data_IF_526596535589
#
_entry.id   IF_526596535589
#
_cell.length_a   1.000
_cell.length_b   1.000
_cell.length_c   1.000
_cell.angle_alpha   90.00
_cell.angle_beta   90.00
_cell.angle_gamma   90.00
#
_symmetry.space_group_name_H-M   'P 1'
#
loop_
_entity.id
_entity.type
_entity.pdbx_description
1 polymer ?
#
# COMPACT_ATOMS: atom_id res chain seq x y z
N UNK A 1 -31.34 -0.61 -67.33
CA UNK A 1 -31.17 -2.03 -67.05
C UNK A 1 -29.43 -3.19 -67.00
N UNK A 2 -30.01 -3.96 -65.79
CA UNK A 2 -28.75 -4.75 -65.40
C UNK A 2 -27.21 -4.37 -64.66
N UNK A 3 -27.18 -4.63 -63.98
CA UNK A 3 -25.69 -4.71 -63.28
C UNK A 3 -25.40 -6.59 -63.61
N UNK A 4 -23.84 -6.86 -63.76
CA UNK A 4 -23.28 -7.30 -62.33
C UNK A 4 -22.21 -7.09 -61.49
N UNK A 5 -21.93 -7.16 -60.20
CA UNK A 5 -20.57 -7.46 -59.61
C UNK A 5 -20.12 -8.85 -60.04
N UNK A 6 -18.53 -8.58 -59.70
CA UNK A 6 -18.15 -9.85 -58.36
C UNK A 6 -16.82 -8.99 -58.01
N UNK A 7 -15.85 -9.73 -57.21
CA UNK A 7 -16.10 -10.29 -55.66
C UNK A 7 -14.62 -10.14 -55.14
N UNK A 8 -14.60 -10.00 -54.24
CA UNK A 8 -13.36 -10.48 -53.17
C UNK A 8 -12.03 -9.92 -53.69
N UNK A 9 -11.36 -9.30 -53.31
CA UNK A 9 -10.25 -9.87 -52.03
C UNK A 9 -9.77 -9.19 -50.50
N UNK A 10 -9.72 -10.22 -50.10
CA UNK A 10 -9.49 -10.22 -48.23
C UNK A 10 -7.98 -9.86 -47.88
N UNK A 11 -7.91 -8.97 -46.94
CA UNK A 11 -6.17 -9.06 -46.60
C UNK A 11 -6.12 -8.39 -44.85
N UNK A 12 -6.58 -9.37 -44.63
CA UNK A 12 -7.13 -9.18 -42.83
C UNK A 12 -5.10 -9.41 -42.64
N UNK A 13 -4.27 -8.66 -42.43
CA UNK A 13 -2.95 -8.43 -41.82
C UNK A 13 -3.54 -8.40 -40.10
N UNK A 14 -3.39 -9.65 -39.70
CA UNK A 14 -3.20 -9.58 -37.89
C UNK A 14 -1.84 -9.45 -37.72
N UNK A 15 -1.95 -8.10 -36.79
CA UNK A 15 -0.49 -8.10 -35.72
C UNK A 15 -0.22 -8.67 -34.96
N UNK A 16 0.65 -8.68 -34.37
CA UNK A 16 1.13 -9.99 -33.39
C UNK A 16 0.79 -9.23 -31.69
N UNK A 17 -0.09 -9.61 -31.65
CA UNK A 17 -0.69 -9.28 -29.80
C UNK A 17 0.76 -9.68 -28.84
N UNK A 18 1.10 -8.64 -28.37
CA UNK A 18 1.86 -8.85 -27.16
C UNK A 18 1.97 -8.83 -26.11
N UNK A 19 1.56 -10.30 -25.52
CA UNK A 19 1.14 -10.84 -24.81
C UNK A 19 1.83 -10.01 -23.20
N UNK A 20 1.49 -9.18 -22.41
CA UNK A 20 2.23 -8.69 -21.36
C UNK A 20 2.46 -9.63 -20.20
N UNK A 21 3.88 -10.17 -20.26
CA UNK A 21 3.97 -10.87 -18.97
C UNK A 21 3.24 -9.96 -17.68
N UNK A 22 2.45 -10.59 -17.09
CA UNK A 22 1.96 -10.11 -16.08
C UNK A 22 2.89 -10.74 -15.01
N UNK A 23 3.94 -9.91 -14.24
CA UNK A 23 4.54 -10.95 -13.27
C UNK A 23 4.03 -11.56 -11.96
N UNK A 24 4.17 -12.73 -11.92
CA UNK A 24 3.93 -13.70 -11.48
C UNK A 24 3.79 -13.54 -9.68
N UNK A 25 2.49 -13.04 -9.08
CA UNK A 25 2.76 -12.61 -7.79
C UNK A 25 3.58 -13.90 -6.82
N UNK A 26 4.79 -13.55 -5.96
CA UNK A 26 5.30 -14.24 -5.61
C UNK A 26 3.58 -14.93 -4.45
N UNK A 27 4.04 -16.41 -4.64
CA UNK A 27 3.75 -17.32 -3.67
C UNK A 27 4.37 -17.27 -2.35
N UNK A 28 3.44 -15.84 -1.45
CA UNK A 28 4.22 -16.25 -0.16
C UNK A 28 3.03 -15.02 0.68
N UNK A 29 3.45 -15.60 1.89
CA UNK A 29 2.34 -15.00 2.62
C UNK A 29 2.20 -13.46 2.49
N UNK A 30 3.22 -12.89 2.20
CA UNK A 30 3.36 -11.20 2.34
C UNK A 30 2.65 -10.82 1.33
N UNK A 31 1.82 -9.37 1.64
CA UNK A 31 1.14 -8.50 0.50
C UNK A 31 1.88 -7.99 -0.29
N UNK A 32 1.55 -8.02 -1.65
CA UNK A 32 2.04 -7.51 -2.58
C UNK A 32 2.84 -6.12 -2.58
N UNK A 33 4.13 -5.99 -2.41
CA UNK A 33 4.62 -4.84 -2.57
C UNK A 33 4.34 -3.62 -3.27
N UNK A 34 4.01 -2.47 -3.40
CA UNK A 34 3.25 -0.86 -4.02
C UNK A 34 4.35 0.27 -3.64
N UNK A 35 3.96 0.73 -4.38
CA UNK A 35 4.82 2.03 -4.57
C UNK A 35 4.18 3.41 -4.70
N UNK A 36 4.68 4.41 -4.51
CA UNK A 36 3.82 5.30 -4.35
C UNK A 36 5.31 6.61 -4.54
N UNK A 37 5.24 7.30 -5.75
CA UNK A 37 6.27 8.37 -5.59
C UNK A 37 7.78 7.65 -5.55
N UNK A 38 8.48 7.85 -4.47
CA UNK A 38 9.85 7.68 -4.08
C UNK A 38 9.81 6.96 -2.86
N UNK A 39 8.17 6.08 -2.50
CA UNK A 39 7.76 5.30 -1.56
C UNK A 39 7.80 4.02 -1.69
N UNK A 40 7.88 2.85 -1.19
CA UNK A 40 8.00 1.65 -1.08
C UNK A 40 7.12 0.75 0.09
N UNK A 41 6.04 0.18 -0.60
CA UNK A 41 5.32 0.24 0.92
C UNK A 41 4.69 -0.93 0.91
N UNK A 42 4.04 -1.35 2.37
CA UNK A 42 3.25 -2.82 2.12
C UNK A 42 2.25 -2.69 3.09
N UNK A 43 0.93 -2.90 3.09
CA UNK A 43 0.12 -2.96 3.73
C UNK A 43 -0.88 -4.26 3.94
N UNK A 44 -1.43 -4.71 5.42
CA UNK A 44 -2.22 -6.03 4.99
C UNK A 44 -1.85 -6.45 6.83
N UNK A 45 -2.22 -8.08 6.79
CA UNK A 45 -2.09 -8.52 7.88
C UNK A 45 -3.45 -9.33 8.45
N UNK A 46 -4.44 -9.05 8.12
CA UNK A 46 -5.82 -9.50 8.42
C UNK A 46 -5.57 -10.50 8.67
N UNK A 47 -5.09 -11.48 8.36
CA UNK A 47 -5.00 -13.65 8.22
C UNK A 47 -3.96 -13.66 8.91
N UNK A 48 -3.89 -14.68 9.78
CA UNK A 48 -2.45 -15.01 10.33
C UNK A 48 -1.09 -15.14 10.19
N UNK A 49 -0.93 -16.28 8.20
CA UNK A 49 -0.18 -16.53 8.02
C UNK A 49 0.28 -15.03 7.08
N UNK A 50 -0.28 -14.03 6.50
CA UNK A 50 0.33 -12.77 6.63
C UNK A 50 0.69 -11.81 7.75
N UNK A 51 0.01 -11.59 8.42
CA UNK A 51 0.87 -11.50 10.10
C UNK A 51 1.83 -11.31 10.30
N UNK A 52 2.12 -13.15 10.57
CA UNK A 52 3.43 -13.43 10.72
C UNK A 52 4.04 -13.23 9.52
N UNK A 53 3.72 -12.90 8.66
CA UNK A 53 4.95 -12.41 7.45
C UNK A 53 5.04 -10.85 7.31
N UNK A 54 4.48 -10.56 7.66
CA UNK A 54 4.40 -8.98 7.73
C UNK A 54 5.60 -9.10 9.07
N UNK A 55 5.65 -9.34 10.30
CA UNK A 55 6.17 -9.24 11.35
C UNK A 55 7.35 -9.58 11.40
N UNK A 56 7.76 -10.70 10.47
CA UNK A 56 8.83 -11.42 10.15
C UNK A 56 10.09 -10.06 9.34
N UNK A 57 9.06 -9.50 8.62
CA UNK A 57 10.02 -8.19 7.56
C UNK A 57 10.05 -7.05 8.36
N UNK A 58 9.40 -6.57 9.21
CA UNK A 58 9.25 -5.55 9.65
C UNK A 58 10.31 -4.67 10.80
N UNK A 59 11.53 -5.33 10.89
CA UNK A 59 12.70 -4.75 10.70
C UNK A 59 13.44 -4.46 9.55
N UNK A 60 12.79 -4.87 8.17
CA UNK A 60 14.00 -3.95 6.90
C UNK A 60 13.12 -3.00 6.41
N UNK A 61 11.77 -2.35 7.60
CA UNK A 61 11.22 -0.86 6.90
C UNK A 61 11.83 -0.16 7.52
N UNK A 62 12.02 0.82 7.09
CA UNK A 62 12.33 2.49 7.86
C UNK A 62 11.03 2.46 8.51
N UNK A 63 10.06 2.51 8.38
CA UNK A 63 8.70 3.00 9.32
C UNK A 63 7.55 1.92 9.09
N UNK A 64 7.24 1.31 10.58
CA UNK A 64 6.14 0.35 10.58
C UNK A 64 4.93 1.05 11.24
N UNK A 65 4.07 0.74 10.98
CA UNK A 65 2.70 1.21 11.63
C UNK A 65 1.81 0.50 12.21
N UNK A 66 1.68 0.45 12.80
CA UNK A 66 -0.08 -0.40 13.50
C UNK A 66 -0.80 -0.04 14.26
N UNK A 67 -2.33 -0.16 13.74
CA UNK A 67 -3.51 0.22 13.97
C UNK A 67 -4.31 -0.43 14.68
N UNK A 68 -4.92 0.04 15.65
CA UNK A 68 -5.61 -0.55 16.52
C UNK A 68 -6.95 0.34 17.06
N UNK A 69 -7.93 -0.52 17.45
CA UNK A 69 -9.29 0.45 17.84
C UNK A 69 -9.36 -0.19 19.50
N UNK A 70 -9.02 0.41 20.94
CA UNK A 70 -9.19 -0.24 21.98
C UNK A 70 -10.92 0.12 22.11
N UNK A 71 -11.29 -1.24 22.64
CA UNK A 71 -12.45 -1.54 23.23
C UNK A 71 -12.65 -1.84 24.42
N UNK A 72 -13.68 -1.89 25.03
CA UNK A 72 -13.67 -2.42 26.81
C UNK A 72 -13.26 -3.44 26.88
N UNK A 73 -13.08 -4.48 25.68
CA UNK A 73 -12.77 -6.23 26.02
C UNK A 73 -11.92 -6.65 25.73
N UNK A 74 -10.83 -5.74 24.58
CA UNK A 74 -9.96 -5.83 23.94
C UNK A 74 -9.21 -4.62 22.60
N UNK A 75 -7.89 -4.82 22.55
CA UNK A 75 -7.85 -4.00 21.17
C UNK A 75 -8.29 -5.16 19.82
N UNK A 76 -8.94 -4.09 19.13
CA UNK A 76 -9.26 -4.89 17.76
C UNK A 76 -8.19 -4.02 16.92
N UNK A 77 -7.68 -5.56 16.09
CA UNK A 77 -7.13 -4.75 14.87
C UNK A 77 -7.98 -4.18 13.41
N UNK A 78 -7.53 -2.81 12.82
CA UNK A 78 -8.34 -2.09 11.88
C UNK A 78 -7.65 -2.25 10.63
N UNK A 79 -8.27 -1.58 9.22
CA UNK A 79 -8.11 -1.70 8.33
C UNK A 79 -8.96 -0.58 8.01
N UNK A 80 -8.80 0.05 6.45
CA UNK A 80 -9.37 1.40 6.12
C UNK A 80 -9.24 2.50 6.83
N UNK A 81 -8.14 2.38 7.35
CA UNK A 81 -7.05 3.64 7.91
C UNK A 81 -6.65 4.70 6.79
N UNK A 82 -7.49 5.77 6.71
CA UNK A 82 -6.49 6.89 5.60
C UNK A 82 -5.03 7.35 6.84
N UNK A 83 -3.98 6.74 5.47
CA UNK A 83 -3.00 7.30 5.77
C UNK A 83 -2.29 8.38 4.73
N UNK A 84 -1.74 9.48 5.64
CA UNK A 84 -1.40 10.28 4.98
C UNK A 84 0.13 10.72 5.46
N UNK A 85 1.16 10.83 4.48
CA UNK A 85 2.65 11.35 5.12
C UNK A 85 2.95 12.34 4.39
N UNK A 86 3.30 13.44 4.85
CA UNK A 86 3.92 14.55 4.71
C UNK A 86 5.38 15.31 4.84
N UNK A 87 6.20 15.58 3.86
CA UNK A 87 7.24 15.96 4.53
C UNK A 87 7.09 17.63 5.26
N UNK A 88 8.29 17.55 6.02
CA UNK A 88 8.23 19.49 6.87
C UNK A 88 8.17 19.97 5.71
N UNK A 89 8.13 20.18 4.87
CA UNK A 89 7.46 21.76 3.53
C UNK A 89 5.80 21.56 3.41
N UNK A 90 5.50 20.09 3.62
CA UNK A 90 3.56 20.15 3.45
C UNK A 90 3.57 19.31 1.84
N UNK A 91 4.59 18.84 1.72
CA UNK A 91 4.58 17.50 0.28
C UNK A 91 3.79 16.37 0.66
N UNK A 92 2.69 16.16 0.43
CA UNK A 92 2.33 14.69 0.46
C UNK A 92 3.40 13.79 -0.13
N UNK A 93 3.93 12.61 0.34
CA UNK A 93 5.11 11.75 0.18
C UNK A 93 4.04 10.21 -0.15
N UNK A 94 2.79 10.42 0.63
CA UNK A 94 2.21 8.42 0.45
C UNK A 94 0.66 9.14 0.83
N UNK A 95 -0.19 8.63 0.26
CA UNK A 95 -1.79 8.80 0.58
C UNK A 95 -2.44 7.78 0.02
N UNK A 96 -2.96 6.75 1.37
CA UNK A 96 -3.58 5.57 0.30
C UNK A 96 -4.38 4.75 2.07
N UNK A 97 -5.27 4.57 0.97
CA UNK A 97 -5.76 3.55 2.96
C UNK A 97 -4.94 2.17 3.25
N UNK A 98 -5.02 1.82 4.64
CA UNK A 98 -4.57 0.53 4.84
C UNK A 98 -5.20 -0.66 4.23
N UNK A 99 -4.72 -1.68 4.12
CA UNK A 99 -5.18 -3.09 3.67
C UNK A 99 -5.25 -3.53 4.88
N UNK A 100 -5.34 -3.62 6.18
CA UNK A 100 -4.77 -4.12 7.18
C UNK A 100 -3.60 -3.12 8.55
N UNK A 101 -4.05 -4.29 9.32
CA UNK A 101 -3.37 -3.52 10.31
C UNK A 101 -1.97 -2.88 10.58
N UNK A 102 -1.52 -3.34 9.52
CA UNK A 102 -0.08 -3.00 9.37
C UNK A 102 0.52 -2.52 8.31
N UNK A 103 0.91 -1.17 8.16
CA UNK A 103 1.31 -1.08 7.37
C UNK A 103 3.19 -0.53 7.47
N UNK A 104 3.88 -1.20 6.57
CA UNK A 104 5.13 -0.99 6.66
C UNK A 104 5.86 -0.20 5.05
N UNK A 105 6.65 0.74 5.61
CA UNK A 105 6.91 2.10 4.51
C UNK A 105 8.69 2.37 4.40
N UNK A 106 9.13 2.25 2.97
CA UNK A 106 10.74 2.82 3.55
C UNK A 106 10.74 4.11 2.73
N UNK A 107 11.06 5.18 3.57
CA UNK A 107 11.11 6.05 3.10
C UNK A 107 12.34 6.96 3.20
N UNK A 108 12.83 8.07 2.57
CA UNK A 108 13.77 8.87 2.93
C UNK A 108 14.81 8.83 3.96
N UNK A 109 15.55 9.41 4.14
CA UNK A 109 16.08 9.85 5.21
C UNK A 109 15.30 11.28 5.32
N UNK A 110 14.97 11.69 6.62
CA UNK A 110 13.89 13.37 6.41
C UNK A 110 12.95 13.09 7.80
N UNK A 111 12.43 14.15 8.06
CA UNK A 111 11.70 14.53 9.03
C UNK A 111 10.31 14.25 8.48
N UNK A 112 9.04 13.68 8.95
CA UNK A 112 7.79 13.55 8.46
C UNK A 112 6.47 13.37 9.17
N UNK A 113 5.40 14.02 8.95
CA UNK A 113 4.18 14.00 9.58
C UNK A 113 3.23 12.96 9.00
N UNK A 114 3.03 12.14 9.94
CA UNK A 114 1.79 11.07 9.77
C UNK A 114 0.76 11.26 10.29
N UNK A 115 -0.47 11.58 9.62
CA UNK A 115 -1.54 11.55 10.01
C UNK A 115 -2.66 10.09 9.66
N UNK A 116 -3.20 9.48 10.49
CA UNK A 116 -3.79 8.06 10.28
C UNK A 116 -5.15 8.78 10.64
N UNK A 117 -6.29 8.24 10.19
CA UNK A 117 -7.96 8.93 9.92
C UNK A 117 -8.65 7.95 10.27
N UNK A 118 -9.30 7.23 11.09
CA UNK A 118 -10.34 6.19 11.06
C UNK A 118 -11.43 6.61 11.68
N UNK A 119 -12.74 6.62 10.91
CA UNK A 119 -14.35 7.22 10.90
C UNK A 119 -13.84 8.77 10.95
N UNK A 120 -13.56 9.14 10.73
CA UNK A 120 -13.41 10.76 10.99
C UNK A 120 -12.49 11.26 11.87
N UNK A 121 -12.15 10.31 12.81
CA UNK A 121 -11.17 10.76 13.67
C UNK A 121 -9.99 10.53 13.41
N UNK A 122 -8.76 11.61 13.01
CA UNK A 122 -7.36 11.90 13.07
C UNK A 122 -6.37 11.99 14.15
N UNK A 123 -5.25 10.99 13.93
CA UNK A 123 -4.16 10.67 14.65
C UNK A 123 -3.11 11.29 14.39
N UNK A 124 -2.21 11.79 14.82
CA UNK A 124 -0.94 12.89 13.80
C UNK A 124 0.88 12.17 14.92
N UNK A 125 1.34 11.79 14.21
CA UNK A 125 2.53 11.35 14.54
C UNK A 125 3.72 11.66 14.11
N UNK A 126 4.55 12.79 14.68
CA UNK A 126 5.77 13.47 13.96
C UNK A 126 7.21 12.11 13.92
N UNK A 127 7.97 11.64 12.96
CA UNK A 127 8.87 10.87 13.27
C UNK A 127 10.13 11.20 12.72
N UNK A 128 11.31 11.16 12.96
CA UNK A 128 12.26 11.35 11.90
C UNK A 128 13.01 10.22 11.19
N UNK A 129 13.11 9.40 10.37
CA UNK A 129 13.81 8.56 9.73
C UNK A 129 14.97 8.67 9.35
N UNK A 130 16.19 7.26 9.30
CA UNK A 130 17.29 7.78 8.83
C UNK A 130 17.99 5.88 8.89
N UNK A 131 18.68 5.74 8.61
CA UNK A 131 19.70 4.65 7.96
C UNK A 131 19.69 3.87 9.06
N UNK A 132 19.60 4.29 10.40
CA UNK A 132 20.22 3.72 11.95
C UNK A 132 18.78 3.91 12.55
N UNK A 133 17.92 4.61 12.15
CA UNK A 133 16.61 4.51 12.86
C UNK A 133 14.96 3.59 12.21
N UNK A 134 14.51 2.95 12.49
CA UNK A 134 13.61 2.43 12.25
C UNK A 134 12.32 2.68 12.94
N UNK A 135 11.08 3.56 12.69
CA UNK A 135 10.47 4.32 13.23
C UNK A 135 9.52 3.14 13.73
N UNK A 136 8.52 2.86 14.49
CA UNK A 136 7.37 2.07 15.18
C UNK A 136 6.67 3.23 15.84
N UNK A 137 5.00 3.24 15.22
CA UNK A 137 4.19 3.90 15.97
C UNK A 137 2.88 2.71 15.98
N UNK A 138 1.50 2.47 16.57
CA UNK A 138 0.69 2.18 17.30
C UNK A 138 -0.26 3.12 17.05
N UNK A 139 -0.85 3.64 16.09
CA UNK A 139 -2.31 4.64 16.29
C UNK A 139 -3.58 3.51 17.02
N UNK A 140 -3.88 4.27 18.08
CA UNK A 140 -4.65 3.48 19.03
C UNK A 140 -6.42 4.56 18.81
N UNK A 141 -7.31 4.35 18.46
CA UNK A 141 -9.04 5.11 18.81
C UNK A 141 -9.28 4.37 19.70
N UNK A 142 -10.01 5.33 20.58
CA UNK A 142 -10.73 5.15 21.73
C UNK A 142 -12.60 4.65 21.23
N UNK A 143 -13.19 3.94 21.89
CA UNK A 143 -15.01 4.07 21.20
C UNK A 143 -15.33 4.64 22.79
#
# INVERSE_FOLDING_TARGET
>A
MKTPAPLLMLALILGPTLAGIAPAAADGDLPPMQHADQVTYLSGGIGLDQSIAIKGVMRDYALVLTFVRRTRGANEYLSDVRVTITDMKGNTVLETPSDGPFMLANLKNGRYVINASYNGRSERYIVDISASHHARHTFIWFT
#
